data_IF_597169142272
#
_entry.id   IF_597169142272
#
_cell.length_a   1.000
_cell.length_b   1.000
_cell.length_c   1.000
_cell.angle_alpha   90.00
_cell.angle_beta   90.00
_cell.angle_gamma   90.00
#
_symmetry.space_group_name_H-M   'P 1'
#
loop_
_entity.id
_entity.type
_entity.pdbx_description
1 polymer ?
#
# COMPACT_ATOMS: atom_id res chain seq x y z
N UNK A 1 -10.59 -4.06 -3.29
CA UNK A 1 -10.98 -3.64 -4.25
C UNK A 1 -12.65 -3.47 -4.00
N UNK A 2 -12.53 -4.53 -3.06
CA UNK A 2 -14.29 -4.92 -2.47
C UNK A 2 -14.85 -3.60 -1.60
N UNK A 3 -14.03 -3.00 -0.99
CA UNK A 3 -14.70 -2.60 0.46
C UNK A 3 -13.72 -1.03 1.03
N UNK A 4 -12.81 -0.87 -0.37
CA UNK A 4 -12.38 0.77 -0.19
C UNK A 4 -13.16 1.74 -1.09
N UNK A 5 -13.54 3.07 0.02
CA UNK A 5 -14.41 4.20 -0.56
C UNK A 5 -14.10 4.78 -0.78
N UNK A 6 -12.82 5.10 -1.39
CA UNK A 6 -12.02 6.15 -2.26
C UNK A 6 -11.99 5.28 -3.61
N UNK A 7 -12.26 4.52 -3.90
CA UNK A 7 -12.49 3.85 -5.36
C UNK A 7 -13.72 3.60 -5.57
N UNK A 8 -14.46 4.36 -5.08
CA UNK A 8 -16.32 4.81 -5.56
C UNK A 8 -16.71 6.31 -5.27
N UNK A 9 -15.85 7.27 -5.73
CA UNK A 9 -16.30 8.60 -5.57
C UNK A 9 -17.54 8.82 -6.16
N UNK A 10 -18.40 9.86 -5.09
CA UNK A 10 -19.93 10.31 -5.56
C UNK A 10 -19.42 11.11 -7.21
N UNK A 11 -19.84 11.83 -7.67
CA UNK A 11 -19.60 12.82 -8.70
C UNK A 11 -20.37 13.59 -8.78
N UNK A 12 -20.54 14.85 -8.70
CA UNK A 12 -21.17 16.30 -9.16
C UNK A 12 -22.77 16.14 -9.33
N UNK A 13 -22.73 14.61 -10.32
CA UNK A 13 -24.38 14.36 -10.57
C UNK A 13 -25.23 13.47 -9.30
N UNK A 14 -24.11 12.94 -8.50
CA UNK A 14 -24.50 11.95 -7.41
C UNK A 14 -24.80 10.57 -7.69
N UNK A 15 -23.75 10.29 -9.05
CA UNK A 15 -23.51 8.87 -9.40
C UNK A 15 -22.39 8.55 -8.49
N UNK A 16 -22.44 7.09 -8.83
CA UNK A 16 -20.98 6.81 -8.14
C UNK A 16 -20.33 6.12 -8.94
N UNK A 17 -19.41 6.56 -9.47
CA UNK A 17 -18.08 6.21 -10.49
C UNK A 17 -17.31 4.81 -9.41
N UNK A 18 -18.04 4.03 -10.49
CA UNK A 18 -17.87 2.03 -10.04
C UNK A 18 -15.96 1.58 -11.10
N UNK A 19 -15.99 2.00 -11.98
CA UNK A 19 -14.61 1.76 -12.63
C UNK A 19 -13.13 1.73 -12.17
N UNK A 20 -13.08 2.39 -11.44
CA UNK A 20 -11.65 1.81 -10.39
C UNK A 20 -11.75 0.85 -9.60
N UNK A 21 -13.36 0.50 -8.99
CA UNK A 21 -13.19 -0.61 -7.67
C UNK A 21 -13.65 -2.35 -8.67
N UNK A 22 -14.17 -1.95 -10.57
CA UNK A 22 -14.38 -2.84 -10.77
C UNK A 22 -12.78 -3.48 -11.12
N UNK A 23 -12.15 -2.31 -12.01
CA UNK A 23 -10.52 -2.70 -12.24
C UNK A 23 -10.04 -3.21 -10.74
N UNK A 24 -9.73 -3.03 -10.44
CA UNK A 24 -8.96 -3.45 -8.83
C UNK A 24 -9.74 -4.88 -8.45
N UNK A 25 -11.49 -5.08 -8.87
CA UNK A 25 -11.54 -6.39 -8.84
C UNK A 25 -11.38 -7.28 -9.43
N UNK A 26 -10.95 -6.97 -10.82
CA UNK A 26 -10.37 -7.62 -12.10
C UNK A 26 -9.40 -8.14 -11.65
N UNK A 27 -8.18 -7.00 -11.45
CA UNK A 27 -6.63 -7.39 -10.96
C UNK A 27 -6.41 -8.23 -10.28
N UNK A 28 -7.38 -7.88 -8.90
CA UNK A 28 -7.40 -9.06 -8.02
C UNK A 28 -7.60 -10.33 -8.26
N UNK A 29 -8.49 -10.59 -8.87
CA UNK A 29 -9.02 -12.07 -9.75
C UNK A 29 -7.85 -12.80 -10.21
N UNK A 30 -7.19 -11.86 -11.31
CA UNK A 30 -5.85 -12.07 -12.40
C UNK A 30 -4.56 -12.29 -11.11
N UNK A 31 -4.95 -11.88 -10.24
CA UNK A 31 -3.71 -12.18 -9.33
C UNK A 31 -3.85 -13.50 -8.60
N UNK A 32 -5.07 -13.68 -8.25
CA UNK A 32 -5.27 -15.36 -7.56
C UNK A 32 -5.86 -16.21 -8.65
N UNK A 33 -5.54 -15.76 -9.51
CA UNK A 33 -5.58 -17.33 -10.76
C UNK A 33 -4.20 -17.36 -10.68
N UNK A 34 -3.26 -16.48 -10.73
CA UNK A 34 -1.79 -16.81 -11.04
C UNK A 34 -1.11 -17.31 -10.13
N UNK A 35 -1.58 -17.05 -8.79
CA UNK A 35 -0.98 -17.71 -7.81
C UNK A 35 -1.75 -19.11 -7.76
N UNK A 36 -2.98 -19.26 -7.70
CA UNK A 36 -3.21 -20.80 -7.89
C UNK A 36 -2.47 -21.36 -8.98
N UNK A 37 -2.02 -21.07 -10.13
CA UNK A 37 -1.45 -21.64 -11.02
C UNK A 37 -0.07 -21.45 -10.72
N UNK A 38 0.43 -20.84 -9.91
CA UNK A 38 1.87 -21.13 -9.46
C UNK A 38 1.81 -22.29 -8.51
N UNK A 39 0.99 -22.13 -7.57
CA UNK A 39 0.71 -23.24 -6.61
C UNK A 39 0.85 -24.71 -7.47
N UNK A 40 0.20 -25.07 -8.31
CA UNK A 40 0.06 -26.10 -9.25
C UNK A 40 1.10 -26.17 -9.73
N UNK A 41 2.12 -25.26 -10.39
CA UNK A 41 3.30 -25.06 -11.32
C UNK A 41 4.42 -25.58 -10.09
N UNK A 42 4.08 -25.60 -8.65
CA UNK A 42 4.63 -26.12 -7.61
C UNK A 42 6.26 -24.59 -7.63
N UNK A 43 5.94 -23.81 -7.93
CA UNK A 43 6.49 -22.28 -7.73
C UNK A 43 6.43 -21.59 -6.33
N UNK A 44 4.77 -22.06 -6.12
CA UNK A 44 4.78 -21.11 -4.63
C UNK A 44 4.37 -22.70 -4.28
N UNK A 45 3.94 -22.60 -2.54
CA UNK A 45 3.28 -23.40 -1.81
C UNK A 45 2.01 -23.88 -2.16
N UNK A 46 1.06 -24.66 -1.23
CA UNK A 46 0.06 -24.44 -1.26
C UNK A 46 -0.45 -23.03 -0.94
N UNK A 47 -1.79 -22.52 -1.51
CA UNK A 47 -2.27 -21.34 -1.34
C UNK A 47 -2.94 -20.99 0.37
N UNK A 48 -3.58 -22.08 1.15
CA UNK A 48 -3.73 -21.30 2.53
C UNK A 48 -2.72 -21.35 3.52
N UNK A 49 -1.31 -21.40 3.08
CA UNK A 49 0.45 -20.66 3.91
C UNK A 49 0.33 -19.40 3.56
N UNK A 50 -0.48 -18.36 2.81
CA UNK A 50 -0.01 -17.01 2.63
C UNK A 50 -1.57 -16.44 2.37
N UNK A 51 -2.37 -17.08 1.65
CA UNK A 51 -3.85 -16.82 1.44
C UNK A 51 -4.60 -17.07 2.50
N UNK A 52 -5.31 -15.84 3.41
CA UNK A 52 -6.49 -16.86 4.36
C UNK A 52 -8.12 -15.74 3.66
N UNK A 53 -8.54 -16.56 3.72
CA UNK A 53 -10.10 -15.86 3.74
C UNK A 53 -10.74 -15.38 4.57
N UNK A 54 -11.08 -13.84 4.55
CA UNK A 54 -11.04 -12.94 5.27
C UNK A 54 -12.13 -11.78 4.71
N UNK A 55 -13.39 -12.00 5.27
CA UNK A 55 -14.28 -11.03 4.72
C UNK A 55 -13.63 -9.85 4.81
N UNK A 56 -14.36 -8.74 3.90
CA UNK A 56 -14.51 -7.53 3.94
C UNK A 56 -15.79 -6.34 3.67
N UNK A 57 -15.30 -5.09 4.98
CA UNK A 57 -16.23 -4.79 5.13
C UNK A 57 -16.34 -2.94 4.93
N UNK A 58 -17.21 -2.08 4.64
CA UNK A 58 -16.89 -0.72 4.19
C UNK A 58 -17.73 -0.55 5.96
N UNK A 59 -17.55 0.50 6.41
CA UNK A 59 -17.98 1.20 7.90
C UNK A 59 -18.18 2.35 7.74
N UNK A 60 -19.38 3.18 8.18
CA UNK A 60 -19.17 4.43 7.95
C UNK A 60 -20.51 5.21 9.75
N UNK A 61 -20.26 5.91 9.96
CA UNK A 61 -20.76 7.06 10.63
C UNK A 61 -21.68 8.03 10.16
N UNK A 62 -23.06 8.47 10.55
CA UNK A 62 -23.57 9.61 10.32
C UNK A 62 -24.58 9.12 9.06
N UNK A 63 -25.57 10.03 9.17
CA UNK A 63 -26.65 9.54 7.97
C UNK A 63 -25.94 9.97 6.53
N UNK A 64 -25.52 10.90 6.46
CA UNK A 64 -25.15 11.41 4.93
C UNK A 64 -24.13 10.05 4.81
N UNK A 65 -23.02 9.63 5.24
CA UNK A 65 -22.41 8.33 5.05
C UNK A 65 -23.35 7.26 5.05
N UNK A 66 -24.41 6.88 5.54
CA UNK A 66 -25.24 5.83 5.34
C UNK A 66 -25.68 5.86 4.04
N UNK A 67 -26.06 7.10 3.67
CA UNK A 67 -27.05 7.27 2.22
C UNK A 67 -25.53 7.02 1.07
N UNK A 68 -24.68 7.53 1.18
CA UNK A 68 -23.47 7.32 0.46
C UNK A 68 -23.02 5.95 0.24
N UNK A 69 -23.26 5.22 1.11
CA UNK A 69 -23.03 3.93 1.48
C UNK A 69 -23.81 2.85 1.03
N UNK A 70 -25.20 3.36 1.27
CA UNK A 70 -26.27 2.87 0.10
C UNK A 70 -26.70 2.85 -1.36
N UNK A 71 -26.50 4.03 -1.53
CA UNK A 71 -25.78 4.28 -3.13
C UNK A 71 -24.90 3.20 -3.25
N UNK A 72 -23.49 3.46 -3.07
CA UNK A 72 -22.53 2.77 -3.15
C UNK A 72 -22.86 0.85 -3.97
N UNK A 73 -23.65 0.20 -2.33
CA UNK A 73 -24.13 -0.73 -2.73
C UNK A 73 -25.41 -0.64 -3.62
N UNK A 74 -26.01 0.00 -4.12
CA UNK A 74 -26.86 -0.34 -5.21
C UNK A 74 -26.04 -0.16 -6.45
N UNK A 75 -24.81 0.40 -6.45
CA UNK A 75 -24.17 0.56 -7.96
C UNK A 75 -23.35 -0.65 -8.30
N UNK A 76 -23.12 -1.17 -6.96
CA UNK A 76 -21.54 -2.49 -7.14
C UNK A 76 -22.57 -3.67 -7.13
N UNK A 77 -23.71 -4.21 -6.54
CA UNK A 77 -24.29 -5.71 -6.23
C UNK A 77 -24.71 -5.94 -7.94
N UNK A 78 -25.04 -5.18 -9.01
CA UNK A 78 -25.11 -5.50 -10.01
C UNK A 78 -23.76 -6.23 -11.08
N UNK A 79 -22.61 -6.13 -10.39
CA UNK A 79 -21.56 -5.78 -11.02
C UNK A 79 -20.83 -7.27 -10.79
N UNK A 80 -20.01 -7.81 -11.94
CA UNK A 80 -18.95 -9.40 -11.93
C UNK A 80 -18.21 -9.33 -10.41
N UNK A 81 -18.11 -9.90 -9.55
CA UNK A 81 -17.23 -10.08 -8.41
C UNK A 81 -18.23 -9.42 -7.09
N UNK A 82 -19.02 -8.84 -7.61
CA UNK A 82 -19.89 -7.75 -5.73
C UNK A 82 -21.53 -8.36 -5.90
N UNK A 83 -21.66 -9.56 -6.28
CA UNK A 83 -22.88 -10.26 -5.89
C UNK A 83 -23.21 -10.30 -4.48
N UNK A 84 -22.28 -10.79 -4.21
CA UNK A 84 -22.24 -11.26 -2.39
C UNK A 84 -22.18 -9.92 -1.64
N UNK A 85 -22.38 -9.06 -2.37
CA UNK A 85 -21.88 -7.41 -1.42
C UNK A 85 -23.07 -7.60 -0.59
N UNK A 86 -23.63 -7.65 0.59
CA UNK A 86 -24.31 -7.11 1.75
C UNK A 86 -24.55 -5.69 1.98
N UNK A 87 -25.32 -5.03 2.29
CA UNK A 87 -25.42 -4.07 3.09
C UNK A 87 -26.71 -4.05 4.44
N UNK A 88 -26.00 -3.20 5.15
CA UNK A 88 -27.09 -2.90 6.62
C UNK A 88 -27.09 -1.84 7.58
N UNK A 89 -27.82 -1.38 7.46
CA UNK A 89 -28.41 0.23 8.62
C UNK A 89 -28.79 -0.80 10.74
N UNK A 90 -28.76 -2.39 10.42
CA UNK A 90 -29.06 -2.82 11.47
C UNK A 90 -28.10 -3.03 12.14
N UNK A 91 -28.23 -2.67 13.46
CA UNK A 91 -26.87 -3.05 14.52
C UNK A 91 -26.67 -4.31 14.81
N UNK A 92 -27.83 -4.95 15.15
CA UNK A 92 -27.45 -6.72 15.14
C UNK A 92 -27.08 -7.09 13.95
N UNK A 93 -27.08 -7.11 12.68
CA UNK A 93 -26.72 -7.40 11.83
C UNK A 93 -25.01 -7.17 12.01
N UNK A 94 -25.30 -5.85 11.58
CA UNK A 94 -23.32 -5.62 11.79
C UNK A 94 -22.52 -6.37 12.87
N UNK A 95 -23.07 -6.19 14.07
CA UNK A 95 -22.64 -7.12 15.64
C UNK A 95 -22.53 -8.50 15.09
N UNK A 96 -23.29 -9.44 14.41
CA UNK A 96 -22.44 -10.43 13.86
C UNK A 96 -21.37 -10.48 12.81
N UNK A 97 -21.21 -9.67 12.11
CA UNK A 97 -20.19 -9.30 11.33
C UNK A 97 -18.93 -9.22 11.68
N UNK A 98 -18.71 -8.01 12.73
CA UNK A 98 -17.61 -7.48 13.26
C UNK A 98 -18.27 -6.69 14.75
N UNK A 99 -18.37 -7.74 15.97
CA UNK A 99 -18.98 -7.24 17.21
C UNK A 99 -18.31 -6.12 17.59
N UNK A 100 -16.94 -5.48 17.84
CA UNK A 100 -15.80 -4.59 18.32
C UNK A 100 -16.66 -3.29 17.46
N UNK A 101 -17.21 -3.31 16.35
CA UNK A 101 -18.06 -1.97 15.48
C UNK A 101 -18.75 -1.39 16.61
N UNK A 102 -19.84 -2.35 17.12
CA UNK A 102 -20.84 -1.88 17.63
C UNK A 102 -21.14 -2.48 19.18
N UNK A 103 -20.25 -2.81 19.85
CA UNK A 103 -20.22 -3.05 21.02
C UNK A 103 -19.82 -1.35 21.98
N UNK A 104 -20.63 -1.17 23.01
CA UNK A 104 -20.65 -0.06 23.77
C UNK A 104 -20.87 1.08 22.25
N UNK A 105 -21.09 1.08 21.52
CA UNK A 105 -21.16 2.16 20.68
C UNK A 105 -22.98 2.65 20.89
N UNK A 106 -22.81 4.47 21.40
CA UNK A 106 -24.13 4.78 21.51
C UNK A 106 -25.30 4.83 20.41
N UNK A 107 -26.34 5.58 20.30
CA UNK A 107 -27.23 5.42 19.35
C UNK A 107 -26.95 6.59 18.30
N UNK A 108 -27.19 6.10 17.44
CA UNK A 108 -26.91 7.22 16.00
C UNK A 108 -27.15 5.88 14.74
N UNK A 109 -26.95 6.91 13.50
CA UNK A 109 -26.50 6.01 12.05
C UNK A 109 -25.71 6.12 12.45
N UNK A 110 -25.53 4.66 11.43
CA UNK A 110 -24.41 3.78 11.13
C UNK A 110 -24.70 2.77 9.71
N UNK A 111 -23.79 2.39 9.25
CA UNK A 111 -24.43 1.88 8.15
C UNK A 111 -22.74 0.91 7.72
N UNK A 112 -22.66 -0.58 7.44
CA UNK A 112 -22.02 -1.20 6.42
C UNK A 112 -22.13 -2.11 5.31
N UNK A 113 -21.55 -2.63 4.92
CA UNK A 113 -21.40 -3.48 3.04
C UNK A 113 -20.62 -4.78 3.77
N UNK A 114 -20.61 -5.87 3.39
CA UNK A 114 -19.75 -6.89 3.95
C UNK A 114 -19.84 -7.71 2.73
N UNK A 115 -18.44 -8.10 2.36
CA UNK A 115 -18.44 -9.55 1.03
C UNK A 115 -17.26 -10.65 1.46
N UNK A 116 -18.12 -11.71 1.71
CA UNK A 116 -17.55 -12.98 2.38
C UNK A 116 -16.08 -12.97 1.23
N UNK A 117 -16.20 -12.89 -0.15
CA UNK A 117 -15.14 -13.64 -0.92
C UNK A 117 -13.88 -12.49 -0.79
N UNK A 118 -13.32 -11.41 0.19
CA UNK A 118 -12.10 -10.60 0.67
C UNK A 118 -11.20 -11.86 1.18
N UNK A 119 -9.75 -11.77 1.11
CA UNK A 119 -8.43 -12.46 1.55
C UNK A 119 -7.47 -11.42 2.70
N UNK A 120 -6.67 -11.61 3.12
CA UNK A 120 -5.40 -11.25 3.68
C UNK A 120 -4.62 -12.19 2.93
N UNK A 121 -2.94 -11.48 2.84
CA UNK A 121 -2.06 -12.28 2.22
C UNK A 121 -1.22 -11.99 3.07
N UNK A 122 -0.15 -12.70 3.76
CA UNK A 122 0.69 -12.82 4.00
C UNK A 122 1.88 -12.57 2.85
N UNK A 123 2.40 -11.64 2.69
CA UNK A 123 3.82 -11.42 2.42
C UNK A 123 4.68 -11.42 2.32
N UNK A 124 5.20 -11.75 3.47
CA UNK A 124 6.06 -12.11 4.06
C UNK A 124 6.64 -13.69 3.62
N UNK A 125 5.50 -14.66 3.46
CA UNK A 125 5.70 -15.98 3.59
C UNK A 125 5.73 -16.13 1.76
N UNK A 126 4.62 -15.08 1.39
CA UNK A 126 4.35 -15.33 -0.26
C UNK A 126 6.05 -15.23 -0.84
N UNK A 127 6.88 -13.98 -0.37
CA UNK A 127 7.48 -13.48 -0.72
C UNK A 127 9.11 -14.58 -0.73
N UNK A 128 9.35 -14.97 0.59
CA UNK A 128 10.06 -16.20 1.07
C UNK A 128 10.00 -17.55 -0.19
N UNK A 129 8.68 -17.62 -0.11
CA UNK A 129 8.48 -18.57 -1.09
C UNK A 129 8.62 -18.48 -2.49
N UNK A 130 8.98 -17.64 -2.96
CA UNK A 130 9.04 -16.72 -4.29
C UNK A 130 10.75 -16.75 -4.51
N UNK A 131 11.16 -16.20 -3.60
CA UNK A 131 12.76 -16.29 -3.58
C UNK A 131 13.87 -17.82 -3.36
N UNK A 132 12.72 -18.39 -2.63
CA UNK A 132 13.12 -20.00 -2.91
C UNK A 132 12.95 -20.85 -3.97
N UNK A 133 11.34 -20.43 -4.45
CA UNK A 133 11.49 -21.04 -6.08
C UNK A 133 13.26 -20.79 -6.90
N UNK A 134 13.16 -19.28 -6.81
CA UNK A 134 13.88 -18.56 -8.05
C UNK A 134 15.06 -19.24 -7.30
N UNK A 135 16.13 -19.53 -6.85
CA UNK A 135 17.17 -20.21 -5.80
C UNK A 135 16.77 -21.73 -6.70
N UNK A 136 15.91 -22.51 -6.61
CA UNK A 136 15.80 -23.86 -6.82
C UNK A 136 15.98 -24.20 -8.59
N UNK A 137 15.59 -22.69 -8.86
CA UNK A 137 15.47 -22.58 -10.70
C UNK A 137 17.00 -22.11 -11.16
N UNK A 138 17.67 -21.92 -9.76
CA UNK A 138 19.37 -21.15 -10.40
C UNK A 138 19.44 -19.95 -10.64
N UNK A 139 18.79 -19.31 -9.91
CA UNK A 139 19.11 -17.86 -9.58
C UNK A 139 19.59 -17.77 -8.32
N UNK A 140 20.89 -16.69 -8.35
CA UNK A 140 21.70 -16.27 -7.21
C UNK A 140 21.04 -15.20 -6.66
N UNK A 141 20.99 -15.76 -5.11
CA UNK A 141 20.52 -14.30 -4.13
C UNK A 141 21.65 -13.91 -3.63
N UNK A 142 22.07 -12.46 -3.53
CA UNK A 142 22.81 -11.91 -2.64
C UNK A 142 22.34 -10.83 -1.49
N UNK A 143 21.95 -11.59 -0.46
CA UNK A 143 21.83 -10.73 0.99
C UNK A 143 22.75 -9.97 1.03
N UNK A 144 22.29 -8.90 2.26
CA UNK A 144 23.14 -8.44 3.01
C UNK A 144 24.01 -7.35 2.15
N UNK A 145 23.42 -7.29 0.64
CA UNK A 145 24.36 -6.59 -0.35
C UNK A 145 23.84 -5.28 -0.87
N UNK A 146 24.16 -4.37 -0.91
CA UNK A 146 23.55 -3.16 -1.34
C UNK A 146 23.99 -2.82 -2.82
N UNK A 147 23.06 -2.64 -3.31
CA UNK A 147 23.46 -1.46 -4.75
C UNK A 147 23.34 0.08 -4.63
N UNK A 148 24.45 0.35 -4.53
CA UNK A 148 24.67 2.21 -4.44
C UNK A 148 24.55 2.67 -5.36
N UNK A 149 24.58 2.29 -6.71
CA UNK A 149 24.99 2.89 -8.17
C UNK A 149 24.88 1.98 -9.23
N UNK A 150 24.01 2.64 -10.38
CA UNK A 150 24.17 2.26 -11.17
C UNK A 150 24.72 2.82 -12.24
N UNK A 151 24.92 2.45 -13.43
CA UNK A 151 26.20 3.09 -14.48
C UNK A 151 26.13 2.32 -15.68
N UNK A 152 25.44 3.15 -17.10
CA UNK A 152 25.74 2.44 -18.13
C UNK A 152 26.97 2.34 -18.81
N UNK A 153 27.49 1.35 -19.38
CA UNK A 153 28.66 1.33 -19.74
C UNK A 153 28.64 1.43 -21.46
N UNK A 154 30.15 1.88 -22.30
CA UNK A 154 30.16 2.01 -23.61
C UNK A 154 29.80 0.92 -24.10
N UNK A 155 29.64 -0.64 -24.23
CA UNK A 155 28.60 -1.26 -24.22
C UNK A 155 27.60 -1.84 -24.27
N UNK A 156 26.64 -0.84 -24.27
CA UNK A 156 25.32 -0.93 -23.23
C UNK A 156 24.96 -1.99 -22.62
N UNK A 157 25.82 -2.41 -21.81
CA UNK A 157 25.52 -3.14 -20.51
C UNK A 157 25.90 -1.83 -19.49
N UNK A 158 25.15 -2.74 -18.17
CA UNK A 158 24.64 -1.86 -17.01
C UNK A 158 26.14 -2.21 -15.92
N UNK A 159 26.39 -1.21 -15.07
CA UNK A 159 27.35 -1.74 -14.06
C UNK A 159 26.86 -1.24 -12.67
N UNK A 160 26.37 -2.65 -11.88
CA UNK A 160 25.89 -2.33 -10.49
C UNK A 160 26.90 -2.06 -9.88
N UNK A 161 27.20 -1.23 -9.46
CA UNK A 161 28.16 -1.63 -8.03
C UNK A 161 27.92 -1.51 -6.26
N UNK A 162 28.21 -2.19 -5.73
CA UNK A 162 27.70 -3.47 -4.39
C UNK A 162 28.63 -3.24 -2.86
N UNK A 163 28.08 -2.58 -2.13
CA UNK A 163 28.82 -2.53 -0.46
C UNK A 163 28.22 -3.52 0.00
N UNK A 164 28.59 -4.09 1.26
CA UNK A 164 28.02 -4.96 2.10
C UNK A 164 27.20 -4.10 2.90
N UNK A 165 26.08 -4.16 3.41
CA UNK A 165 25.35 -3.96 4.24
C UNK A 165 25.41 -3.62 5.49
N UNK A 166 26.46 -4.02 6.33
CA UNK A 166 26.93 -4.42 7.71
C UNK A 166 27.89 -3.70 8.52
N UNK A 167 28.93 -3.34 6.87
CA UNK A 167 30.18 -2.19 7.86
C UNK A 167 30.00 -1.33 6.07
N UNK A 168 29.39 -1.19 5.41
CA UNK A 168 29.64 -0.34 4.21
C UNK A 168 30.72 -0.67 3.27
N UNK A 169 31.05 -1.80 3.30
CA UNK A 169 32.58 -2.06 2.80
C UNK A 169 32.40 -2.24 0.96
N UNK A 170 33.12 -2.23 0.10
CA UNK A 170 32.97 -2.21 -1.41
C UNK A 170 33.23 -3.84 -1.32
N UNK A 171 32.25 -4.51 -2.06
CA UNK A 171 32.11 -5.34 -2.40
C UNK A 171 32.72 -6.20 -3.43
N UNK A 172 32.24 -4.82 -4.50
CA UNK A 172 32.76 -4.81 -5.79
C UNK A 172 31.27 -4.39 -7.04
N UNK A 173 31.74 -5.21 -7.84
CA UNK A 173 30.74 -4.95 -8.77
C UNK A 173 30.13 -5.97 -10.11
N UNK A 174 29.02 -5.57 -10.14
CA UNK A 174 28.20 -6.91 -11.29
C UNK A 174 28.13 -6.18 -12.69
N UNK A 175 28.24 -6.65 -13.59
CA UNK A 175 27.49 -6.20 -14.97
C UNK A 175 26.56 -7.18 -15.23
N UNK A 176 25.16 -6.47 -15.82
CA UNK A 176 24.36 -7.01 -16.78
C UNK A 176 24.03 -6.45 -17.53
N UNK A 177 23.11 -7.03 -18.72
CA UNK A 177 23.27 -6.81 -20.02
C UNK A 177 21.28 -5.68 -19.38
N UNK A 178 20.65 -6.43 -19.26
CA UNK A 178 19.43 -5.93 -18.45
C UNK A 178 19.23 -5.82 -17.31
N UNK A 179 18.55 -4.52 -16.58
CA UNK A 179 18.65 -4.12 -15.51
C UNK A 179 16.83 -4.08 -14.37
N UNK A 180 16.35 -4.99 -13.84
CA UNK A 180 14.79 -4.73 -12.91
C UNK A 180 15.28 -3.97 -11.47
N UNK A 181 14.78 -2.78 -11.30
CA UNK A 181 15.31 -2.41 -9.95
C UNK A 181 14.01 -2.16 -9.48
N UNK A 182 13.63 -2.95 -8.40
CA UNK A 182 12.72 -2.69 -7.61
C UNK A 182 13.08 -2.76 -5.94
N UNK A 183 13.74 -1.57 -5.66
CA UNK A 183 14.50 -1.11 -4.44
C UNK A 183 13.67 -0.31 -3.46
N UNK A 184 12.32 -0.34 -3.92
CA UNK A 184 10.82 0.66 -2.61
C UNK A 184 11.37 1.76 -3.13
N UNK A 185 11.08 2.18 -2.26
CA UNK A 185 11.50 4.07 -1.60
C UNK A 185 12.95 4.17 -2.22
N UNK A 186 14.17 3.87 -2.72
CA UNK A 186 15.28 3.88 -3.04
C UNK A 186 15.09 3.42 -4.96
N UNK A 187 14.33 3.32 -5.11
CA UNK A 187 14.57 3.14 -6.57
C UNK A 187 14.48 4.27 -7.20
N UNK A 188 13.98 4.97 -7.02
CA UNK A 188 14.63 6.80 -7.63
C UNK A 188 15.69 7.05 -7.70
N UNK A 189 16.91 6.50 -6.01
CA UNK A 189 17.83 6.82 -6.48
C UNK A 189 18.68 6.46 -7.20
N UNK A 190 18.46 5.25 -7.84
CA UNK A 190 19.37 4.53 -8.51
C UNK A 190 19.05 4.69 -9.50
N UNK A 191 17.76 4.89 -10.54
CA UNK A 191 17.31 5.49 -11.69
C UNK A 191 17.80 7.03 -12.01
N UNK A 192 17.92 7.84 -10.95
CA UNK A 192 19.02 8.92 -11.11
C UNK A 192 20.37 8.97 -10.99
N UNK A 193 21.00 7.78 -10.75
CA UNK A 193 22.69 7.46 -10.50
C UNK A 193 23.17 6.50 -11.73
N UNK A 194 21.72 6.22 -12.50
CA UNK A 194 21.63 5.58 -13.49
C UNK A 194 21.38 6.99 -15.00
N UNK A 195 21.46 8.28 -14.60
CA UNK A 195 21.06 9.21 -15.17
C UNK A 195 20.55 9.23 -16.63
N UNK A 196 18.54 8.33 -16.28
CA UNK A 196 17.91 8.17 -16.81
C UNK A 196 17.28 9.37 -17.10
N UNK A 197 16.88 9.91 -18.34
CA UNK A 197 16.70 11.28 -18.60
C UNK A 197 14.66 11.04 -18.12
N UNK A 198 14.51 10.45 -18.23
CA UNK A 198 12.91 9.82 -17.69
C UNK A 198 12.39 9.90 -16.46
N UNK A 199 13.06 10.19 -15.40
CA UNK A 199 13.18 10.82 -13.96
C UNK A 199 13.69 12.15 -13.54
N UNK A 200 14.11 12.64 -14.57
CA UNK A 200 14.65 13.95 -14.28
C UNK A 200 13.43 15.02 -13.91
N UNK A 201 13.72 15.82 -12.60
CA UNK A 201 13.02 16.68 -11.75
C UNK A 201 11.92 16.00 -11.18
N UNK A 202 12.29 14.65 -10.93
CA UNK A 202 11.36 13.45 -9.53
C UNK A 202 11.85 13.92 -8.22
N UNK A 203 10.75 13.95 -7.44
CA UNK A 203 11.49 14.00 -6.11
C UNK A 203 10.52 13.10 -5.73
N UNK A 204 10.91 13.19 -3.97
CA UNK A 204 10.61 12.11 -2.88
C UNK A 204 10.05 12.34 -2.02
N UNK A 205 8.84 12.16 -1.03
CA UNK A 205 8.70 12.55 0.03
C UNK A 205 8.78 11.49 0.99
N UNK A 206 9.33 11.14 2.27
CA UNK A 206 9.12 10.56 2.77
C UNK A 206 7.71 10.61 3.66
N UNK A 207 6.93 9.36 3.28
CA UNK A 207 6.19 9.07 4.28
C UNK A 207 6.00 7.79 4.78
N UNK A 208 5.76 7.93 6.43
CA UNK A 208 6.14 6.41 6.80
C UNK A 208 4.58 5.81 7.55
N UNK A 209 4.13 4.90 7.56
CA UNK A 209 2.91 4.44 8.14
C UNK A 209 3.15 4.15 9.60
N UNK A 210 2.26 4.37 10.59
CA UNK A 210 2.03 3.29 11.55
C UNK A 210 1.01 2.52 11.91
N UNK A 211 0.77 1.72 12.39
CA UNK A 211 -0.59 1.24 12.93
C UNK A 211 -0.66 0.75 14.49
N UNK A 212 -1.62 0.87 15.19
CA UNK A 212 -1.70 0.06 16.61
C UNK A 212 -2.14 -1.68 15.74
N UNK A 213 -1.50 -2.51 17.29
CA UNK A 213 -1.42 -3.60 16.64
C UNK A 213 -1.75 -4.25 18.25
N UNK A 214 -2.83 -4.92 18.01
CA UNK A 214 -2.88 -6.01 19.15
C UNK A 214 -2.78 -7.87 18.15
N UNK A 215 -2.49 -8.34 19.29
CA UNK A 215 -3.38 -9.98 19.36
C UNK A 215 -3.78 -10.40 20.36
N UNK A 216 -4.16 -9.78 21.54
CA UNK A 216 -4.99 -10.30 22.48
C UNK A 216 -6.17 -10.86 22.13
N UNK A 217 -6.37 -12.04 22.78
CA UNK A 217 -7.53 -13.11 22.27
C UNK A 217 -9.23 -12.18 22.46
N UNK A 218 -8.69 -11.65 23.44
CA UNK A 218 -10.05 -10.37 23.85
C UNK A 218 -10.62 -9.38 22.31
N UNK A 219 -9.57 -9.18 21.76
CA UNK A 219 -9.56 -8.49 20.43
C UNK A 219 -9.87 -9.43 19.49
N UNK A 220 -8.81 -10.08 18.65
CA UNK A 220 -8.96 -11.20 17.64
C UNK A 220 -9.78 -12.14 17.28
N UNK A 221 -10.30 -12.49 18.70
CA UNK A 221 -11.77 -12.95 18.71
C UNK A 221 -13.27 -12.80 18.64
N UNK A 222 -13.34 -11.51 18.17
CA UNK A 222 -14.22 -10.40 18.12
C UNK A 222 -13.98 -9.68 16.90
N UNK A 223 -12.99 -10.44 16.01
CA UNK A 223 -12.76 -9.09 14.70
C UNK A 223 -12.37 -9.82 13.91
N UNK A 224 -12.63 -10.18 12.99
CA UNK A 224 -12.52 -11.17 11.86
C UNK A 224 -12.91 -11.01 9.84
N UNK A 225 -12.72 -9.70 10.30
CA UNK A 225 -13.17 -8.64 8.86
C UNK A 225 -12.08 -7.64 8.55
N UNK A 226 -12.19 -7.23 7.43
CA UNK A 226 -11.31 -5.99 6.99
C UNK A 226 -12.07 -5.30 7.06
N UNK A 227 -12.28 -3.86 8.23
CA UNK A 227 -13.35 -2.88 7.99
C UNK A 227 -12.69 -1.46 7.34
N UNK A 228 -12.99 -1.02 6.46
CA UNK A 228 -12.41 0.10 5.42
C UNK A 228 -13.59 1.93 6.11
N UNK A 229 -13.09 2.27 6.42
CA UNK A 229 -13.31 3.53 6.88
C UNK A 229 -13.78 4.44 6.01
N UNK A 230 -14.63 5.57 6.16
CA UNK A 230 -14.59 6.80 5.33
C UNK A 230 -13.37 7.83 5.96
N UNK A 231 -12.65 8.12 5.42
CA UNK A 231 -11.68 9.44 5.46
C UNK A 231 -12.44 10.83 6.03
N UNK A 232 -11.84 11.51 6.59
CA UNK A 232 -12.85 12.80 7.04
C UNK A 232 -12.57 13.71 5.80
N UNK A 233 -13.24 14.48 5.69
CA UNK A 233 -13.77 15.46 4.47
C UNK A 233 -12.46 16.23 4.23
N UNK A 234 -11.65 16.11 2.77
CA UNK A 234 -10.70 16.80 2.63
C UNK A 234 -8.95 15.85 3.05
N UNK A 235 -9.54 14.91 3.66
CA UNK A 235 -7.94 13.89 3.69
C UNK A 235 -7.65 13.13 2.26
N UNK A 236 -6.33 13.09 2.11
CA UNK A 236 -6.28 12.03 1.14
C UNK A 236 -6.62 11.05 0.90
N UNK A 237 -6.60 10.17 -0.16
CA UNK A 237 -7.24 8.71 -0.17
C UNK A 237 -6.52 7.51 0.42
N UNK A 238 -5.43 8.21 0.99
CA UNK A 238 -4.55 6.98 1.36
C UNK A 238 -4.53 7.29 3.15
N UNK A 239 -5.26 7.96 3.85
CA UNK A 239 -5.18 8.10 4.98
C UNK A 239 -6.78 7.81 5.55
N UNK A 240 -7.72 7.11 5.02
CA UNK A 240 -8.91 6.37 5.67
C UNK A 240 -8.56 5.39 6.31
N UNK A 241 -8.76 5.28 7.54
CA UNK A 241 -8.74 4.61 8.58
C UNK A 241 -9.27 3.24 8.18
N UNK A 242 -8.85 2.15 8.74
CA UNK A 242 -9.18 0.81 8.67
C UNK A 242 -8.74 -0.20 9.45
N UNK A 243 -9.76 -1.28 10.17
CA UNK A 243 -9.70 -1.75 11.28
C UNK A 243 -9.81 -3.56 10.42
N UNK A 244 -8.21 -4.01 10.47
CA UNK A 244 -8.07 -4.78 9.82
C UNK A 244 -7.87 -6.26 10.43
N UNK A 245 -8.70 -7.68 10.19
CA UNK A 245 -7.91 -8.97 10.97
C UNK A 245 -7.14 -9.27 9.54
N UNK A 246 -5.66 -9.32 10.21
CA UNK A 246 -4.61 -9.99 9.87
C UNK A 246 -4.02 -11.41 10.28
N UNK A 247 -3.50 -12.35 9.34
CA UNK A 247 -2.63 -13.27 9.77
C UNK A 247 -1.72 -13.42 9.53
N UNK A 248 -0.53 -13.37 10.53
CA UNK A 248 0.63 -13.16 10.23
C UNK A 248 1.68 -14.29 10.59
N UNK A 249 2.22 -15.08 9.57
CA UNK A 249 2.66 -15.81 10.08
C UNK A 249 2.14 -17.07 10.91
N UNK A 250 1.00 -17.44 10.26
CA UNK A 250 -0.39 -17.88 10.91
C UNK A 250 -0.76 -18.05 12.13
N UNK A 251 -0.19 -16.60 12.65
CA UNK A 251 -0.93 -16.08 13.95
C UNK A 251 -2.08 -15.17 13.81
N UNK A 252 -3.35 -14.93 14.39
CA UNK A 252 -3.90 -13.53 13.95
C UNK A 252 -3.73 -12.24 14.56
N UNK A 253 -4.27 -11.73 14.33
CA UNK A 253 -3.28 -9.88 14.66
C UNK A 253 -5.07 -9.26 14.10
N UNK A 254 -5.05 -8.26 14.86
CA UNK A 254 -5.43 -6.78 14.59
C UNK A 254 -4.94 -5.70 14.59
N UNK A 255 -5.16 -5.03 13.18
CA UNK A 255 -4.20 -3.76 12.84
C UNK A 255 -5.14 -2.69 12.59
N UNK A 256 -5.06 -1.32 13.33
CA UNK A 256 -5.99 -0.40 13.38
C UNK A 256 -5.09 0.81 12.68
N UNK A 257 -5.25 1.44 11.79
CA UNK A 257 -4.60 2.84 10.94
C UNK A 257 -5.00 2.82 9.53
N UNK A 258 -3.86 3.76 8.83
CA UNK A 258 -2.66 3.82 9.01
C UNK A 258 -2.68 5.38 9.90
N UNK A 259 -1.64 5.42 10.61
CA UNK A 259 -1.47 7.02 11.01
C UNK A 259 0.28 7.07 10.49
N UNK A 260 0.00 8.51 10.41
CA UNK A 260 1.27 9.22 9.34
C UNK A 260 2.37 8.95 10.55
N UNK A 261 3.75 8.72 10.06
CA UNK A 261 5.28 9.06 11.15
C UNK A 261 5.90 10.00 10.32
N UNK A 262 7.03 10.20 11.10
CA UNK A 262 8.02 11.09 11.23
C UNK A 262 9.54 10.62 10.28
N UNK A 263 9.56 9.69 10.21
CA UNK A 263 10.68 8.95 9.58
C UNK A 263 11.54 9.89 8.27
N UNK A 264 12.22 10.82 8.21
CA UNK A 264 12.83 11.34 6.92
C UNK A 264 13.03 10.20 5.72
N UNK A 265 13.52 8.61 6.47
CA UNK A 265 14.50 7.25 5.52
C UNK A 265 13.31 6.67 4.41
N UNK A 266 13.77 6.42 3.07
CA UNK A 266 13.26 6.20 2.12
C UNK A 266 13.50 4.39 2.46
N UNK A 267 14.05 3.92 3.03
CA UNK A 267 14.24 2.36 3.74
C UNK A 267 14.14 2.24 4.98
N UNK A 268 13.36 1.05 5.79
CA UNK A 268 13.38 0.29 6.64
C UNK A 268 14.54 0.87 7.52
N UNK A 269 15.47 0.10 6.96
CA UNK A 269 17.03 0.30 7.51
C UNK A 269 17.89 1.73 7.04
N UNK A 270 17.06 2.60 6.10
CA UNK A 270 17.81 3.30 5.63
C UNK A 270 18.59 4.73 6.56
N UNK A 271 18.98 5.55 5.51
CA UNK A 271 19.63 6.84 6.56
C UNK A 271 18.78 8.01 7.17
N UNK A 272 19.00 8.66 8.15
CA UNK A 272 18.14 9.95 8.76
C UNK A 272 18.37 11.13 7.73
N UNK A 273 19.38 11.18 6.76
CA UNK A 273 19.55 12.05 5.75
C UNK A 273 19.03 11.57 4.06
N UNK A 274 18.43 10.25 3.99
CA UNK A 274 17.64 10.41 2.85
C UNK A 274 16.96 11.04 2.12
N UNK A 275 16.22 11.86 3.10
CA UNK A 275 15.43 12.98 2.54
C UNK A 275 16.12 14.41 1.82
N UNK A 276 17.07 14.36 2.55
CA UNK A 276 18.05 15.73 2.53
C UNK A 276 18.85 15.12 1.09
N UNK A 277 19.47 14.01 0.98
CA UNK A 277 20.45 13.78 0.04
C UNK A 277 19.69 13.79 -1.44
N UNK A 278 18.09 13.13 -1.38
CA UNK A 278 17.48 13.35 -2.37
C UNK A 278 17.05 14.53 -3.11
N UNK A 279 17.60 15.89 -2.68
CA UNK A 279 16.97 17.17 -3.00
C UNK A 279 18.54 17.54 -3.97
N UNK A 280 17.58 17.76 -5.35
CA UNK A 280 18.43 18.19 -5.96
C UNK A 280 17.94 19.34 -7.14
N UNK A 281 18.91 20.29 -7.44
CA UNK A 281 18.48 21.42 -8.23
C UNK A 281 17.38 21.70 -9.06
N UNK A 282 17.44 20.32 -9.90
CA UNK A 282 16.12 20.23 -10.60
C UNK A 282 14.96 19.43 -10.05
N UNK A 283 14.80 19.58 -8.98
CA UNK A 283 13.76 18.57 -8.34
C UNK A 283 13.15 19.71 -7.26
N UNK A 284 14.00 20.81 -6.97
CA UNK A 284 13.73 21.77 -6.19
C UNK A 284 12.11 22.59 -6.35
N UNK A 285 12.10 22.93 -7.59
CA UNK A 285 10.60 23.72 -7.89
C UNK A 285 9.54 22.82 -8.13
N UNK A 286 9.54 21.66 -8.19
CA UNK A 286 8.68 20.68 -8.25
C UNK A 286 8.24 20.40 -6.99
N UNK A 287 8.90 19.98 -6.04
CA UNK A 287 8.96 19.99 -4.78
C UNK A 287 8.34 20.97 -4.04
N UNK A 288 8.59 22.11 -3.94
CA UNK A 288 8.05 23.65 -3.56
C UNK A 288 7.20 24.10 -4.22
N UNK A 289 6.61 23.51 -5.67
CA UNK A 289 5.54 24.00 -6.08
C UNK A 289 4.25 22.70 -5.38
N UNK A 290 4.27 21.73 -5.73
CA UNK A 290 3.45 20.50 -5.10
C UNK A 290 3.53 20.91 -3.80
N UNK A 291 4.22 21.76 -2.83
CA UNK A 291 3.85 21.82 -1.26
C UNK A 291 2.99 22.52 -1.18
N UNK A 292 3.16 23.95 -2.31
CA UNK A 292 2.35 25.01 -2.12
C UNK A 292 0.65 24.61 -2.69
N UNK A 293 0.69 23.48 -3.66
CA UNK A 293 -0.64 23.28 -4.03
C UNK A 293 -1.28 22.05 -2.72
N UNK A 294 -0.65 21.88 -2.28
CA UNK A 294 -1.21 20.85 -1.79
C UNK A 294 -1.26 20.85 -0.25
N UNK A 295 -1.72 22.09 -0.03
CA UNK A 295 -1.93 22.71 1.73
C UNK A 295 -2.43 22.06 3.06
N UNK A 296 -3.98 21.92 2.72
CA UNK A 296 -4.78 21.12 2.96
C UNK A 296 -3.68 19.45 3.51
N UNK A 297 -3.31 19.02 2.61
CA UNK A 297 -2.96 17.75 2.93
C UNK A 297 -1.91 17.28 3.75
N UNK A 298 -0.78 18.48 3.17
CA UNK A 298 0.77 18.50 4.40
C UNK A 298 0.28 19.04 5.88
N UNK A 299 -0.64 19.74 5.80
CA UNK A 299 -1.48 20.58 7.51
C UNK A 299 -1.76 18.53 8.31
N UNK A 300 -2.33 18.26 7.42
CA UNK A 300 -2.75 16.98 7.80
C UNK A 300 -1.96 16.19 7.94
N UNK A 301 -1.17 15.89 7.29
CA UNK A 301 0.15 15.07 7.97
C UNK A 301 0.87 14.87 8.61
N UNK A 302 0.89 16.59 9.05
CA UNK A 302 2.07 17.18 9.95
C UNK A 302 1.01 17.35 11.00
N UNK A 303 -0.29 17.25 11.18
CA UNK A 303 -0.99 17.35 12.43
C UNK A 303 -1.40 15.68 13.03
N UNK A 304 -1.46 14.58 11.79
CA UNK A 304 -1.28 12.88 12.49
C UNK A 304 0.49 13.13 12.95
N UNK A 305 1.32 12.93 11.95
CA UNK A 305 2.62 12.81 12.47
C UNK A 305 2.98 13.49 13.62
N UNK A 306 2.31 14.30 14.69
CA UNK A 306 2.29 15.18 15.65
C UNK A 306 1.52 14.81 17.21
N UNK A 307 0.66 14.10 15.90
CA UNK A 307 -0.37 13.41 17.61
C UNK A 307 -0.12 12.17 18.60
N UNK A 308 -0.39 12.58 19.72
CA UNK A 308 0.14 12.02 20.92
C UNK A 308 -0.86 10.59 20.42
N UNK A 309 -0.02 9.81 21.55
CA UNK A 309 -0.73 8.14 21.39
C UNK A 309 -1.96 7.98 22.08
N UNK A 310 -2.34 9.05 22.31
CA UNK A 310 -3.71 9.06 23.06
C UNK A 310 -5.04 9.54 22.23
N UNK A 311 -4.85 10.54 21.17
CA UNK A 311 -5.87 11.05 20.22
C UNK A 311 -5.61 9.86 19.23
N UNK A 312 -4.58 8.43 18.30
CA UNK A 312 -4.51 7.77 17.83
C UNK A 312 -5.48 6.87 18.67
N UNK A 313 -5.37 6.69 19.61
CA UNK A 313 -6.55 5.40 20.54
C UNK A 313 -7.52 6.10 20.48
N UNK A 314 -8.13 7.38 20.36
CA UNK A 314 -9.17 7.78 20.73
C UNK A 314 -10.41 7.77 18.88
N UNK A 315 -8.91 7.55 18.13
CA UNK A 315 -9.63 7.73 16.69
C UNK A 315 -9.71 5.97 16.67
N UNK A 316 -8.99 5.12 17.67
CA UNK A 316 -9.64 3.59 17.17
C UNK A 316 -11.15 3.47 18.07
N UNK A 317 -11.50 3.99 19.03
CA UNK A 317 -12.45 3.84 20.00
C UNK A 317 -13.85 4.87 19.43
N UNK A 318 -13.05 5.31 17.84
CA UNK A 318 -14.66 5.77 17.02
C UNK A 318 -15.02 4.47 16.24
N UNK A 319 -13.96 3.55 16.24
CA UNK A 319 -14.28 2.47 15.27
C UNK A 319 -14.81 1.30 16.39
N UNK A 320 -13.89 1.04 17.61
CA UNK A 320 -14.26 0.00 18.23
C UNK A 320 -14.60 0.64 19.79
N UNK A 321 -15.77 1.23 19.90
CA UNK A 321 -15.20 1.97 21.68
C UNK A 321 -15.47 1.41 22.79
N UNK A 322 -15.14 -0.46 22.48
CA UNK A 322 -14.97 -0.94 23.68
C UNK A 322 -13.12 -1.24 23.98
N UNK A 323 -12.66 -0.79 22.83
CA UNK A 323 -11.21 -1.39 23.16
C UNK A 323 -9.77 -0.62 24.18
N UNK A 324 -9.79 -1.68 24.90
CA UNK A 324 -8.97 -1.40 26.15
C UNK A 324 -7.74 -1.03 25.33
N UNK A 325 -7.42 0.29 25.49
CA UNK A 325 -5.57 0.81 25.21
C UNK A 325 -4.79 0.08 25.29
N UNK A 326 -5.05 -0.97 26.94
CA UNK A 326 -3.44 -1.51 27.26
C UNK A 326 -3.09 -2.91 26.66
N UNK A 327 -4.20 -3.23 25.63
CA UNK A 327 -3.87 -4.17 24.27
C UNK A 327 -3.49 -4.33 23.19
N UNK A 328 -3.23 -2.65 23.25
CA UNK A 328 -2.43 -1.87 21.50
C UNK A 328 -1.21 -1.62 21.99
N UNK A 329 -0.16 -2.29 20.70
CA UNK A 329 0.95 -1.72 20.79
C UNK A 329 1.36 -0.36 19.22
N UNK A 330 1.73 0.16 19.03
CA UNK A 330 2.19 0.67 17.92
C UNK A 330 3.48 0.13 17.05
N UNK A 331 3.04 -0.12 16.50
CA UNK A 331 4.11 -0.94 15.12
C UNK A 331 4.50 0.31 13.65
N UNK A 332 5.85 0.32 13.75
CA UNK A 332 6.04 0.92 12.07
C UNK A 332 5.94 0.36 11.12
N UNK A 333 4.95 0.63 10.26
CA UNK A 333 4.61 -0.09 8.98
C UNK A 333 6.25 0.35 8.16
N UNK A 334 6.24 -0.40 7.38
CA UNK A 334 6.93 0.16 5.82
C UNK A 334 7.29 1.32 5.73
N UNK A 335 8.12 2.23 5.23
CA UNK A 335 9.11 3.25 4.58
C UNK A 335 8.16 2.99 3.52
N UNK A 336 7.65 4.26 2.90
CA UNK A 336 7.26 4.17 1.75
C UNK A 336 7.74 6.06 0.88
N UNK A 337 8.41 5.84 -0.07
CA UNK A 337 8.76 7.06 -0.72
C UNK A 337 7.72 7.72 -1.74
N UNK A 338 6.85 8.80 -1.52
CA UNK A 338 6.08 8.92 -2.24
C UNK A 338 6.57 10.01 -3.51
N UNK A 339 6.21 9.08 -4.74
CA UNK A 339 6.83 10.25 -5.64
C UNK A 339 5.94 11.52 -5.66
N UNK A 340 6.87 12.45 -6.46
CA UNK A 340 6.62 13.78 -6.81
C UNK A 340 7.18 14.06 -7.94
N UNK A 341 5.99 14.26 -9.37
CA UNK A 341 6.47 14.15 -10.79
C UNK A 341 6.43 15.86 -10.97
N UNK A 342 7.45 16.19 -12.18
CA UNK A 342 6.98 17.38 -13.00
C UNK A 342 5.50 17.27 -13.77
N UNK A 343 4.49 18.03 -13.29
CA UNK A 343 3.26 17.91 -13.98
C UNK A 343 3.15 19.43 -14.91
N UNK A 344 2.36 19.24 -15.88
CA UNK A 344 2.28 20.59 -16.39
C UNK A 344 2.25 21.64 -16.42
N UNK A 345 3.06 22.29 -16.25
CA UNK A 345 2.96 24.10 -16.40
C UNK A 345 3.86 23.89 -15.14
N UNK A 346 5.25 22.80 -15.06
CA UNK A 346 5.82 22.77 -14.04
C UNK A 346 4.96 22.87 -12.54
N UNK A 347 3.81 22.57 -12.32
CA UNK A 347 3.23 22.16 -11.42
C UNK A 347 4.07 20.99 -10.94
N UNK A 348 4.57 20.97 -9.70
CA UNK A 348 4.48 19.46 -9.02
C UNK A 348 3.43 18.72 -8.59
N UNK A 349 3.62 17.29 -9.08
CA UNK A 349 2.00 16.30 -8.96
C UNK A 349 2.61 15.25 -7.86
N UNK A 350 2.07 14.39 -6.89
CA UNK A 350 1.49 13.79 -5.96
C UNK A 350 1.21 13.00 -6.66
N UNK A 351 2.04 11.60 -6.87
CA UNK A 351 1.67 10.16 -7.90
C UNK A 351 0.90 9.21 -6.79
N UNK A 352 -0.16 8.81 -6.37
CA UNK A 352 -0.68 7.92 -5.45
C UNK A 352 -0.90 6.67 -6.26
N UNK A 353 -0.39 6.21 -7.12
CA UNK A 353 0.05 4.78 -8.08
C UNK A 353 1.54 4.31 -8.32
N UNK A 354 1.14 2.89 -8.48
CA UNK A 354 2.92 2.36 -9.30
C UNK A 354 2.57 3.00 -10.71
N UNK A 355 4.43 3.19 -10.99
CA UNK A 355 4.71 3.87 -12.37
C UNK A 355 6.18 3.13 -12.34
N UNK A 356 5.55 2.61 -13.78
CA UNK A 356 6.93 1.86 -14.70
C UNK A 356 7.62 2.61 -15.34
N UNK A 357 9.03 2.87 -14.60
CA UNK A 357 9.96 3.90 -15.83
C UNK A 357 11.25 2.63 -16.33
N UNK A 358 11.08 3.11 -17.48
CA UNK A 358 12.35 2.07 -18.21
C UNK A 358 13.13 3.42 -18.77
N UNK A 359 14.26 2.95 -19.31
CA UNK A 359 15.60 3.33 -20.32
C UNK A 359 14.77 3.27 -21.96
N UNK A 360 15.55 4.55 -22.80
CA UNK A 360 14.80 4.22 -24.09
C UNK A 360 15.21 3.30 -24.63
N UNK A 361 15.96 2.28 -24.83
CA UNK A 361 16.41 1.13 -24.99
C UNK A 361 15.34 -0.45 -24.35
N UNK A 362 14.66 0.12 -23.14
CA UNK A 362 14.41 -0.87 -22.30
C UNK A 362 15.23 -2.09 -21.82
N UNK A 363 16.69 -1.78 -21.75
CA UNK A 363 17.17 -2.49 -20.62
C UNK A 363 17.47 -2.25 -19.72
N UNK A 364 16.92 -1.27 -19.06
CA UNK A 364 16.38 -1.06 -17.64
C UNK A 364 14.74 -0.60 -17.15
N UNK A 365 14.49 -1.49 -15.96
CA UNK A 365 13.44 -0.86 -16.14
C UNK A 365 12.93 -0.79 -14.31
N UNK A 366 12.45 0.08 -14.02
CA UNK A 366 12.61 0.79 -12.41
C UNK A 366 11.45 0.87 -11.91
N UNK A 367 10.44 0.12 -11.19
CA UNK A 367 8.99 1.03 -10.59
C UNK A 367 9.17 1.79 -8.85
N UNK A 368 8.55 2.66 -9.26
CA UNK A 368 7.90 3.51 -8.39
C UNK A 368 6.87 3.59 -7.95
N UNK A 369 6.93 4.42 -6.71
CA UNK A 369 5.86 4.72 -6.07
C UNK A 369 5.06 4.10 -5.18
N UNK A 370 3.99 3.92 -5.36
CA UNK A 370 2.92 2.90 -4.45
C UNK A 370 3.49 1.24 -4.38
N UNK A 371 3.69 0.87 -3.02
CA UNK A 371 3.54 -0.81 -3.52
C UNK A 371 2.65 -1.12 -4.06
N UNK A 372 3.02 -2.15 -5.16
CA UNK A 372 2.06 -3.19 -5.50
C UNK A 372 1.15 -3.40 -4.65
N UNK A 373 -0.38 -3.50 -4.29
CA UNK A 373 -1.19 -4.32 -3.45
C UNK A 373 -1.25 -5.60 -4.06
N UNK A 374 -1.84 -5.91 -3.09
CA UNK A 374 -2.67 -7.69 -3.25
C UNK A 374 -3.46 -7.24 -4.60
N UNK A 375 -3.81 -6.51 -5.06
CA UNK A 375 -4.86 -6.05 -6.33
C UNK A 375 -3.71 -6.04 -7.84
N UNK A 376 -2.47 -5.48 -7.45
CA UNK A 376 -2.03 -5.00 -8.79
C UNK A 376 -0.82 -5.58 -9.11
N UNK A 377 -0.53 -6.63 -8.15
CA UNK A 377 1.04 -6.93 -8.53
C UNK A 377 1.31 -7.98 -9.76
N UNK A 378 0.27 -8.36 -10.35
CA UNK A 378 0.87 -9.62 -11.48
C UNK A 378 0.41 -8.54 -12.63
N UNK A 379 -0.29 -7.56 -12.54
CA UNK A 379 -0.81 -6.89 -13.82
C UNK A 379 0.52 -5.68 -13.78
N UNK A 380 1.34 -5.62 -12.87
CA UNK A 380 2.71 -4.31 -12.46
C UNK A 380 3.60 -4.88 -13.10
N UNK A 381 4.08 -6.71 -13.05
CA UNK A 381 4.67 -7.79 -13.62
C UNK A 381 4.43 -7.48 -14.80
N UNK A 382 3.35 -7.70 -15.66
CA UNK A 382 3.04 -7.98 -16.75
C UNK A 382 3.75 -6.27 -17.66
N UNK A 383 3.43 -5.33 -17.10
CA UNK A 383 3.97 -3.90 -17.66
C UNK A 383 5.68 -4.01 -17.68
N UNK A 384 6.15 -4.39 -16.20
CA UNK A 384 7.24 -4.70 -16.37
C UNK A 384 7.95 -5.20 -17.63
N UNK A 385 7.62 -6.43 -17.91
CA UNK A 385 7.89 -7.70 -18.58
C UNK A 385 7.77 -6.77 -20.02
N UNK A 386 6.51 -6.39 -20.69
CA UNK A 386 6.36 -5.81 -21.73
C UNK A 386 7.10 -4.50 -21.77
N UNK A 387 8.21 -3.83 -20.89
CA UNK A 387 8.43 -2.82 -20.93
C UNK A 387 9.70 -3.09 -21.30
N UNK A 388 10.41 -4.01 -21.06
CA UNK A 388 11.96 -4.33 -21.50
C UNK A 388 12.53 -5.89 -21.08
N UNK A 389 11.79 -6.96 -20.73
CA UNK A 389 12.22 -7.88 -21.15
C UNK A 389 11.36 -8.95 -21.88
#
# INVERSE_FOLDING_TARGET
GLCELNYTPELPTGEIDTRKAETMNRQFADNLAAWKHWSKEGILGSLDSFLTPVPHMSFVIGEQDSTFLRKRHAALRGLPGFEDLEFSTDRDRIAEWAPLLTEGRAAGPIAATWHPGGYDVDFGTLTRQLFDSAKRRGATILTGTEVTRLTSDAAQSWRATLRSSQDGEAVGTIRARRIFVGAGGWTLPLLQSAGLPQVRGYGLLPVSGKFLYSSEDSVVTKHHAKVYGKAPVGAPPMSMPHLDARVIEGAPAVLFGPFAGTSPRFLLHGHWWDAARSLRPHNLTTLASMAAHNVPLVSLLAKEAFASSKAKQDHLREFAPTADIDGWTMRTAGQRAQIVKPGTAQRGELQFGTEVVRSSDGSLVGVLGASPGASTAVSIVEDILTAGF
#
